data_IF_386197697332
#
_entry.id   IF_386197697332
#
_cell.length_a   1.000
_cell.length_b   1.000
_cell.length_c   1.000
_cell.angle_alpha   90.00
_cell.angle_beta   90.00
_cell.angle_gamma   90.00
#
_symmetry.space_group_name_H-M   'P 1'
#
loop_
_entity.id
_entity.type
_entity.pdbx_description
1 polymer ?
#
# COMPACT_ATOMS: atom_id res chain seq x y z
N UNK A 1 4.16 6.59 -6.89
CA UNK A 1 5.29 7.15 -6.29
C UNK A 1 6.62 6.30 -7.29
N UNK A 2 8.16 5.94 -7.20
CA UNK A 2 9.06 4.95 -7.55
C UNK A 2 10.28 5.01 -6.19
N UNK A 3 10.10 3.66 -5.78
CA UNK A 3 10.89 3.49 -4.81
C UNK A 3 11.94 2.45 -4.90
N UNK A 4 13.05 3.18 -4.39
CA UNK A 4 14.63 2.14 -4.35
C UNK A 4 14.28 0.89 -3.82
N UNK A 5 14.38 -0.03 -4.02
CA UNK A 5 14.96 -1.30 -2.99
C UNK A 5 15.27 -2.38 -4.01
N UNK A 6 16.09 -3.98 -3.04
CA UNK A 6 15.73 -4.80 -3.72
C UNK A 6 15.23 -5.80 -3.01
N UNK A 7 14.07 -6.71 -3.60
CA UNK A 7 13.29 -7.15 -3.32
C UNK A 7 14.19 -8.67 -3.19
N UNK A 8 13.62 -9.53 -2.33
CA UNK A 8 14.34 -10.41 -1.99
C UNK A 8 15.64 -10.51 -1.13
N UNK A 9 15.54 -9.61 -0.60
CA UNK A 9 17.10 -9.15 0.34
C UNK A 9 16.19 -8.27 1.95
N UNK A 10 16.90 -7.88 2.85
CA UNK A 10 16.79 -7.25 4.08
C UNK A 10 17.10 -6.12 3.54
N UNK A 11 16.49 -5.16 2.94
CA UNK A 11 16.05 -3.60 3.45
C UNK A 11 15.40 -2.75 4.10
N UNK A 12 15.21 -1.46 3.82
CA UNK A 12 14.29 -1.01 4.64
C UNK A 12 13.34 -0.85 3.95
N UNK A 13 12.00 -0.60 4.43
CA UNK A 13 10.87 -0.53 4.29
C UNK A 13 9.96 0.48 3.63
N UNK A 14 9.22 0.45 2.41
CA UNK A 14 8.92 2.04 2.08
C UNK A 14 7.55 2.02 1.69
N UNK A 15 6.84 2.61 1.40
CA UNK A 15 5.55 2.87 1.02
C UNK A 15 4.44 4.08 0.46
N UNK A 16 3.70 4.05 0.55
CA UNK A 16 2.67 5.05 0.19
C UNK A 16 1.54 4.98 1.69
N UNK A 17 1.21 6.48 2.51
CA UNK A 17 0.45 6.55 3.24
C UNK A 17 -0.64 7.53 2.56
N UNK A 18 -1.70 7.30 2.22
CA UNK A 18 -3.40 7.83 1.58
C UNK A 18 -4.27 7.69 2.93
N UNK A 19 -5.42 9.29 2.37
CA UNK A 19 -6.45 9.00 3.64
C UNK A 19 -6.16 9.86 4.90
N UNK A 20 -4.99 10.00 4.92
CA UNK A 20 -4.28 10.82 6.49
C UNK A 20 -5.00 11.87 7.11
N UNK A 21 -6.02 11.31 7.71
CA UNK A 21 -6.66 13.18 8.82
C UNK A 21 -5.53 13.22 9.70
N UNK A 22 -4.34 12.51 10.16
CA UNK A 22 -3.78 12.65 11.36
C UNK A 22 -2.35 11.98 11.03
N UNK A 23 -1.23 11.64 12.25
CA UNK A 23 -0.21 10.78 12.68
C UNK A 23 -0.93 9.31 12.68
N UNK A 24 -1.95 9.33 13.33
CA UNK A 24 -2.98 8.13 13.99
C UNK A 24 -3.69 7.33 13.28
N UNK A 25 -4.37 7.88 12.26
CA UNK A 25 -5.49 7.85 11.43
C UNK A 25 -5.44 7.86 9.80
N UNK A 26 -4.65 6.62 9.32
CA UNK A 26 -4.23 7.03 7.76
C UNK A 26 -4.42 4.98 7.21
N UNK A 27 -4.60 4.86 5.83
CA UNK A 27 -4.08 3.64 5.17
C UNK A 27 -2.82 3.78 5.49
N UNK A 28 -1.48 2.67 4.98
CA UNK A 28 -0.07 2.65 4.71
C UNK A 28 -0.12 1.54 3.80
N UNK A 29 0.10 1.78 2.46
CA UNK A 29 0.26 0.13 1.70
C UNK A 29 2.24 0.58 1.91
N UNK A 30 2.38 -1.18 1.86
CA UNK A 30 3.79 -0.59 2.37
C UNK A 30 4.33 -2.13 1.49
N UNK A 31 5.79 -1.66 1.02
CA UNK A 31 6.61 -3.25 0.36
C UNK A 31 7.41 -3.81 1.78
N UNK A 32 7.19 -5.18 1.43
CA UNK A 32 8.12 -5.32 2.25
C UNK A 32 9.35 -6.28 1.67
N UNK A 33 10.74 -6.07 1.23
CA UNK A 33 11.44 -6.78 0.51
C UNK A 33 12.01 -7.87 0.86
N UNK A 34 11.96 -8.21 2.08
CA UNK A 34 12.14 -9.52 2.97
C UNK A 34 11.47 -10.88 2.64
N UNK A 35 10.16 -9.77 2.90
CA UNK A 35 9.32 -11.42 2.23
C UNK A 35 8.26 -11.60 1.10
N UNK A 36 9.02 -10.11 0.72
CA UNK A 36 8.41 -10.06 -0.71
C UNK A 36 6.95 -9.82 -0.76
N UNK A 37 6.39 -9.04 -0.21
CA UNK A 37 4.71 -8.65 0.33
C UNK A 37 4.76 -7.13 -0.26
N UNK A 38 3.68 -6.89 -0.15
CA UNK A 38 2.87 -5.64 -0.54
C UNK A 38 1.22 -6.22 0.49
N UNK A 39 1.58 -5.21 1.95
CA UNK A 39 0.72 -4.93 2.59
C UNK A 39 0.02 -4.33 3.05
N UNK A 40 -1.22 -3.78 3.12
CA UNK A 40 -1.81 -2.82 3.06
C UNK A 40 -2.89 -2.84 4.58
N UNK A 41 -2.42 -1.52 5.52
CA UNK A 41 -3.12 -1.48 6.50
C UNK A 41 -3.96 -0.09 6.63
N UNK A 42 -4.56 -0.17 7.54
CA UNK A 42 -5.47 0.64 8.15
C UNK A 42 -5.38 1.13 9.25
N UNK A 43 -4.72 2.12 9.88
CA UNK A 43 -4.03 2.23 11.08
C UNK A 43 -5.19 3.74 11.52
N UNK A 44 -5.95 3.00 13.00
CA UNK A 44 -6.77 3.33 13.27
C UNK A 44 -6.44 3.37 14.87
N UNK A 45 -6.33 4.92 15.69
CA UNK A 45 -5.61 5.27 16.39
C UNK A 45 -4.35 5.01 16.57
N UNK A 46 -3.94 4.60 15.96
CA UNK A 46 -2.34 4.54 15.63
C UNK A 46 -2.02 3.16 15.91
N UNK A 47 -2.99 2.21 15.89
CA UNK A 47 -2.89 0.81 15.98
C UNK A 47 -3.38 0.04 14.35
N UNK A 48 -1.82 -0.39 13.90
CA UNK A 48 -2.17 -0.62 12.59
C UNK A 48 -2.76 -2.34 12.32
N UNK A 49 -3.88 -2.77 11.42
CA UNK A 49 -4.58 -3.74 10.95
C UNK A 49 -4.30 -4.20 9.58
N UNK A 50 -3.77 -4.88 9.06
CA UNK A 50 -3.88 -5.55 7.56
C UNK A 50 -5.17 -5.79 7.26
N UNK A 51 -5.67 -5.07 5.99
CA UNK A 51 -6.69 -5.12 5.24
C UNK A 51 -6.44 -6.11 4.12
N UNK A 52 -4.99 -5.97 3.40
CA UNK A 52 -4.83 -6.87 2.56
C UNK A 52 -3.45 -7.10 2.01
N UNK A 53 -2.92 -8.11 1.80
CA UNK A 53 -1.51 -8.89 1.84
C UNK A 53 -1.46 -9.47 -0.11
N UNK A 54 -0.12 -8.99 -0.63
CA UNK A 54 0.11 -9.62 -1.78
C UNK A 54 1.39 -9.76 -1.72
N UNK A 55 1.67 -11.34 -2.54
CA UNK A 55 3.46 -12.01 -2.92
C UNK A 55 3.56 -10.79 -4.11
N UNK A 56 5.22 -10.76 -4.30
CA UNK A 56 5.82 -9.76 -4.94
C UNK A 56 6.55 -10.99 -5.87
N UNK A 57 7.13 -10.90 -6.94
CA UNK A 57 7.72 -11.64 -7.87
C UNK A 57 8.93 -10.84 -7.99
N UNK A 58 10.12 -11.11 -7.02
CA UNK A 58 11.69 -10.42 -7.33
C UNK A 58 12.06 -10.37 -8.38
N UNK A 59 12.89 -9.18 -8.59
CA UNK A 59 13.27 -9.25 -10.13
C UNK A 59 14.82 -8.50 -9.49
N UNK A 60 15.74 -8.58 -10.26
CA UNK A 60 16.96 -8.12 -10.01
C UNK A 60 17.30 -6.43 -10.37
N UNK A 61 15.73 -5.67 -10.45
CA UNK A 61 16.07 -3.94 -10.70
C UNK A 61 16.03 -3.68 -9.35
N UNK A 62 16.34 -2.47 -9.33
CA UNK A 62 16.32 -2.02 -8.08
C UNK A 62 15.43 -0.47 -7.91
N UNK A 63 14.43 -0.81 -8.72
CA UNK A 63 13.52 0.45 -9.23
C UNK A 63 12.29 -0.07 -9.33
N UNK A 64 11.17 0.08 -8.24
CA UNK A 64 10.20 -0.39 -8.58
C UNK A 64 9.04 1.05 -8.37
N UNK A 65 7.73 0.77 -9.34
CA UNK A 65 6.53 1.87 -9.33
C UNK A 65 5.26 0.77 -8.39
N UNK A 66 4.94 1.80 -7.37
CA UNK A 66 3.82 1.63 -6.36
C UNK A 66 2.93 2.46 -6.83
N UNK A 67 2.12 2.38 -7.33
CA UNK A 67 0.79 3.15 -7.38
C UNK A 67 -0.35 2.33 -6.83
N UNK A 68 -1.26 3.61 -6.19
CA UNK A 68 -2.89 3.70 -5.76
C UNK A 68 -3.79 3.90 -6.12
N UNK A 69 -5.09 3.38 -6.73
CA UNK A 69 -5.43 3.45 -7.35
C UNK A 69 -7.05 3.54 -6.32
N UNK A 70 -8.27 4.32 -6.44
CA UNK A 70 -8.90 4.70 -5.54
C UNK A 70 -10.48 5.01 -6.04
N UNK A 71 -11.25 4.41 -6.00
CA UNK A 71 -13.31 5.55 -6.31
C UNK A 71 -13.76 4.61 -5.56
N UNK A 72 -15.29 4.82 -5.99
CA UNK A 72 -16.29 5.03 -5.17
C UNK A 72 -17.08 3.71 -6.55
N UNK A 73 -17.66 2.74 -6.08
CA UNK A 73 -18.87 1.86 -6.75
C UNK A 73 -19.98 2.19 -5.90
N UNK A 74 -20.80 2.74 -6.33
CA UNK A 74 -22.23 2.86 -5.61
C UNK A 74 -21.67 3.75 -4.26
N UNK A 75 -21.90 2.67 -3.22
CA UNK A 75 -21.67 3.17 -1.85
C UNK A 75 -20.43 2.82 -1.30
N UNK A 76 -19.58 2.03 -2.28
CA UNK A 76 -18.45 1.51 -1.11
C UNK A 76 -17.16 1.72 -1.79
N UNK A 77 -16.19 2.54 -1.26
CA UNK A 77 -14.96 2.54 -1.70
C UNK A 77 -13.83 1.59 -2.20
N UNK A 78 -13.68 1.79 -3.25
CA UNK A 78 -12.33 0.11 -3.72
C UNK A 78 -11.33 0.95 -3.78
N UNK A 79 -10.33 0.51 -3.17
CA UNK A 79 -8.51 0.53 -3.27
C UNK A 79 -7.99 -0.24 -4.25
N UNK A 80 -7.27 0.17 -5.13
CA UNK A 80 -6.36 -0.78 -5.96
C UNK A 80 -5.28 -0.71 -5.92
N UNK A 81 -4.01 -1.89 -5.73
CA UNK A 81 -2.65 -1.36 -5.58
C UNK A 81 -2.06 -1.85 -6.85
N UNK A 82 -1.33 -1.28 -7.04
CA UNK A 82 -0.43 -1.99 -8.46
C UNK A 82 0.90 -1.34 -8.11
N UNK A 83 1.82 -3.11 -8.58
CA UNK A 83 3.42 -2.70 -8.30
C UNK A 83 3.80 -2.91 -9.82
N UNK A 84 4.30 -1.86 -10.15
CA UNK A 84 5.53 -2.45 -11.23
C UNK A 84 4.43 -2.27 -12.79
N UNK A 85 3.29 -1.86 -12.54
CA UNK A 85 2.32 -1.50 -13.59
C UNK A 85 1.22 -2.70 -13.34
N UNK A 86 1.55 -3.91 -12.54
CA UNK A 86 0.65 -4.69 -12.26
C UNK A 86 -0.45 -4.64 -11.23
N UNK A 87 -1.82 -5.13 -11.03
CA UNK A 87 -2.42 -5.31 -10.21
C UNK A 87 -2.10 -6.28 -9.12
N UNK A 88 -2.24 -5.78 -8.00
CA UNK A 88 -2.03 -6.92 -6.98
C UNK A 88 -3.18 -7.24 -6.48
N UNK A 89 -3.84 -6.15 -5.90
CA UNK A 89 -4.48 -5.62 -4.89
C UNK A 89 -6.11 -5.01 -5.38
N UNK A 90 -7.46 -5.72 -4.49
CA UNK A 90 -8.41 -4.62 -5.29
C UNK A 90 -9.37 -5.47 -3.68
N UNK A 91 -9.36 -4.18 -3.14
CA UNK A 91 -10.43 -4.33 -1.87
C UNK A 91 -10.86 -3.71 -1.56
N UNK A 92 -12.26 -3.59 -0.86
CA UNK A 92 -13.30 -2.34 -0.45
C UNK A 92 -12.82 -1.52 1.36
N UNK A 93 -12.62 -0.97 1.74
CA UNK A 93 -12.43 -0.30 2.63
C UNK A 93 -13.30 1.50 3.35
N UNK A 94 -13.86 1.49 3.55
CA UNK A 94 -14.58 2.98 3.97
C UNK A 94 -14.08 3.62 4.92
N UNK A 95 -13.19 3.44 6.04
CA UNK A 95 -12.58 3.83 6.79
C UNK A 95 -12.20 5.52 6.68
N UNK A 96 -11.17 5.70 6.15
CA UNK A 96 -10.70 7.39 5.83
C UNK A 96 -11.19 7.51 4.21
N UNK A 97 -12.17 7.66 4.35
CA UNK A 97 -12.58 8.58 2.76
C UNK A 97 -12.45 9.57 2.01
N UNK A 98 -11.42 10.44 3.10
CA UNK A 98 -10.71 11.47 2.38
C UNK A 98 -9.64 12.26 2.99
N UNK A 99 -8.71 12.50 2.56
CA UNK A 99 -7.48 13.45 3.55
C UNK A 99 -6.23 13.44 2.68
N UNK A 100 -4.78 13.64 3.18
CA UNK A 100 -3.45 13.96 2.76
C UNK A 100 -3.41 12.82 2.54
N UNK A 101 -1.93 12.85 1.58
CA UNK A 101 -1.13 11.94 0.81
C UNK A 101 0.26 12.22 1.45
N UNK A 102 1.13 10.95 1.68
CA UNK A 102 2.47 10.68 2.56
C UNK A 102 3.19 10.05 1.45
#
# INVERSE_FOLDING_TARGET
>A
VRLKMLLGSPSGYAGLAFGIQDAKNFYATVVHPESNHVVVYAVKEGVPTEIAKAELIPNDIPWHFLRIQRYTIVSKEVIEVFFDHHMLLSFWDGSFRVGKIG
#
